data_IF_184611943736
#
_entry.id   IF_184611943736
#
_cell.length_a   1.000
_cell.length_b   1.000
_cell.length_c   1.000
_cell.angle_alpha   90.00
_cell.angle_beta   90.00
_cell.angle_gamma   90.00
#
_symmetry.space_group_name_H-M   'P 1'
#
loop_
_entity.id
_entity.type
_entity.pdbx_description
1 polymer ?
#
# COMPACT_ATOMS: atom_id res chain seq x y z
N UNK A 1 -4.04 0.02 34.76
CA UNK A 1 -5.49 0.02 34.14
C UNK A 1 -4.94 0.74 32.66
N UNK A 2 -3.79 0.96 31.98
CA UNK A 2 -3.57 1.47 30.80
C UNK A 2 -2.85 0.67 29.89
N UNK A 3 -1.64 -0.25 30.50
CA UNK A 3 -0.98 -0.99 29.68
C UNK A 3 -2.54 -2.59 28.88
N UNK A 4 -3.71 -2.80 29.66
CA UNK A 4 -4.63 -3.70 29.85
C UNK A 4 -5.44 -3.36 28.36
N UNK A 5 -5.75 -2.00 28.48
CA UNK A 5 -6.61 -0.91 27.27
C UNK A 5 -5.64 -0.96 26.22
N UNK A 6 -4.49 -0.55 25.88
CA UNK A 6 -3.27 -0.21 24.79
C UNK A 6 -3.35 -2.06 23.84
N UNK A 7 -3.06 -2.95 24.82
CA UNK A 7 -3.33 -4.68 24.74
C UNK A 7 -4.56 -4.87 23.63
N UNK A 8 -5.46 -4.27 24.74
CA UNK A 8 -6.53 -4.38 24.00
C UNK A 8 -6.63 -3.88 22.32
N UNK A 9 -6.69 -2.63 22.53
CA UNK A 9 -6.18 -1.83 21.24
C UNK A 9 -5.98 -2.68 19.92
N UNK A 10 -4.76 -2.57 20.65
CA UNK A 10 -3.74 -3.42 19.41
C UNK A 10 -4.27 -4.85 19.33
N UNK A 11 -4.74 -5.45 19.90
CA UNK A 11 -5.46 -7.29 19.66
C UNK A 11 -6.65 -6.75 18.45
N UNK A 12 -7.37 -5.41 18.88
CA UNK A 12 -8.52 -5.02 17.35
C UNK A 12 -7.76 -4.47 16.63
N UNK A 13 -6.86 -3.84 16.63
CA UNK A 13 -6.50 -3.53 15.35
C UNK A 13 -5.46 -4.76 14.36
N UNK A 14 -4.78 -5.54 15.01
CA UNK A 14 -4.00 -6.29 14.84
C UNK A 14 -5.19 -7.55 13.67
N UNK A 15 -6.58 -7.88 14.54
CA UNK A 15 -7.85 -8.90 14.00
C UNK A 15 -8.38 -8.15 13.25
N UNK A 16 -8.73 -6.85 12.84
CA UNK A 16 -9.06 -6.02 11.81
C UNK A 16 -8.07 -6.32 10.54
N UNK A 17 -6.96 -6.04 11.08
CA UNK A 17 -5.98 -6.42 9.57
C UNK A 17 -5.72 -7.15 9.41
N UNK A 18 -6.12 -8.93 10.23
CA UNK A 18 -6.05 -10.17 9.74
C UNK A 18 -7.42 -10.96 9.25
N UNK A 19 -8.42 -9.56 9.31
CA UNK A 19 -9.55 -9.51 8.59
C UNK A 19 -9.54 -9.39 7.00
N UNK A 20 -8.91 -8.68 6.85
CA UNK A 20 -8.27 -7.90 5.78
C UNK A 20 -7.50 -8.56 4.52
N UNK A 21 -6.45 -9.26 5.30
CA UNK A 21 -5.73 -10.31 4.43
C UNK A 21 -6.02 -11.65 4.38
N UNK A 22 -7.22 -12.25 4.92
CA UNK A 22 -7.25 -13.60 4.76
C UNK A 22 -8.26 -14.56 4.08
N UNK A 23 -9.44 -13.74 4.20
CA UNK A 23 -10.12 -14.32 3.12
C UNK A 23 -10.54 -12.95 2.08
N UNK A 24 -10.21 -11.74 2.15
CA UNK A 24 -11.23 -10.74 0.97
C UNK A 24 -10.22 -10.51 -0.04
N UNK A 25 -11.18 -10.14 -0.88
CA UNK A 25 -10.80 -9.43 -2.40
C UNK A 25 -9.92 -8.58 -2.15
N UNK A 26 -8.81 -7.81 -3.15
CA UNK A 26 -7.95 -6.34 -2.83
C UNK A 26 -8.54 -5.50 -3.07
N UNK A 27 -8.78 -4.81 -2.26
CA UNK A 27 -9.47 -3.47 -2.34
C UNK A 27 -8.82 -2.54 -2.89
N UNK A 28 -8.44 -1.22 -2.78
CA UNK A 28 -8.02 -0.23 -3.20
C UNK A 28 -6.91 0.65 -1.81
N UNK A 29 -8.01 0.02 -0.42
CA UNK A 29 -7.49 0.27 0.99
C UNK A 29 -6.94 -0.91 1.33
N UNK A 30 -7.22 -1.62 1.24
CA UNK A 30 -5.77 -3.35 1.30
C UNK A 30 -4.85 -3.24 0.47
N UNK A 31 -4.95 -2.48 -0.66
CA UNK A 31 -3.79 -2.88 -1.56
C UNK A 31 -2.81 -1.18 -0.98
N UNK A 32 -3.72 -0.21 -0.43
CA UNK A 32 -2.73 1.13 0.41
C UNK A 32 -1.93 0.70 1.36
N UNK A 33 -3.07 -0.53 2.20
CA UNK A 33 -1.97 -0.31 3.59
C UNK A 33 -0.91 -1.32 3.32
N UNK A 34 -1.05 -2.26 2.13
CA UNK A 34 0.29 -3.18 1.68
C UNK A 34 1.31 -2.35 1.34
N UNK A 35 0.99 -1.45 0.88
CA UNK A 35 1.75 -1.06 0.26
C UNK A 35 3.02 -0.48 1.78
N UNK A 36 2.09 0.74 2.04
CA UNK A 36 2.53 0.99 3.49
C UNK A 36 3.44 0.43 4.58
N UNK A 37 2.87 -0.71 4.78
CA UNK A 37 3.00 -1.63 5.86
C UNK A 37 4.45 -2.47 5.66
N UNK A 38 4.20 -2.98 4.86
CA UNK A 38 5.54 -4.19 4.23
C UNK A 38 5.94 -3.83 2.77
N UNK A 39 5.53 -3.43 1.62
CA UNK A 39 6.46 -3.34 0.57
C UNK A 39 7.44 -1.59 0.18
N UNK A 40 7.04 -0.47 0.80
CA UNK A 40 7.52 0.81 0.62
C UNK A 40 8.75 0.51 1.86
N UNK A 41 8.37 0.18 2.73
CA UNK A 41 9.62 0.29 4.23
C UNK A 41 10.47 -0.35 3.99
N UNK A 42 10.40 -1.56 3.18
CA UNK A 42 11.21 -2.65 2.86
C UNK A 42 12.42 -1.88 1.50
N UNK A 43 11.55 -1.34 0.38
CA UNK A 43 11.60 -0.82 -0.19
C UNK A 43 13.45 0.58 -0.13
N UNK A 44 12.69 1.18 0.93
CA UNK A 44 13.44 2.57 1.30
C UNK A 44 14.49 1.60 2.02
N UNK A 45 15.22 0.71 2.78
CA UNK A 45 16.18 0.05 2.98
C UNK A 45 17.27 -0.22 1.52
N UNK A 46 16.78 -0.37 0.32
CA UNK A 46 17.58 -0.46 -1.08
C UNK A 46 17.77 1.13 -1.16
N UNK A 47 19.09 1.05 -1.77
CA UNK A 47 20.32 1.63 -1.97
C UNK A 47 19.94 2.71 -2.71
N UNK A 48 19.41 2.08 -4.18
CA UNK A 48 18.51 2.71 -5.17
C UNK A 48 17.11 2.74 -5.35
N UNK A 49 16.67 3.07 -3.87
CA UNK A 49 14.84 3.57 -3.88
C UNK A 49 14.90 4.67 -4.92
N UNK A 50 15.70 5.69 -4.04
CA UNK A 50 15.39 7.20 -4.97
C UNK A 50 15.10 7.01 -6.54
N UNK A 51 15.71 6.24 -6.99
CA UNK A 51 15.94 5.60 -8.51
C UNK A 51 14.74 4.83 -9.16
N UNK A 52 14.45 4.35 -7.98
CA UNK A 52 13.58 3.26 -8.50
C UNK A 52 11.95 4.02 -9.06
N UNK A 53 11.69 3.32 -10.12
CA UNK A 53 10.34 3.26 -11.31
C UNK A 53 9.60 2.24 -10.41
N UNK A 54 8.23 2.70 -9.79
CA UNK A 54 7.17 1.78 -9.63
C UNK A 54 6.39 1.09 -10.75
N UNK A 55 6.12 0.09 -10.81
CA UNK A 55 5.39 -0.59 -12.24
C UNK A 55 4.46 -1.13 -11.67
N UNK A 56 2.89 -1.03 -12.20
CA UNK A 56 1.51 -2.06 -11.88
C UNK A 56 0.77 -1.86 -12.87
N UNK A 57 0.02 -3.20 -13.14
CA UNK A 57 -0.83 -3.36 -14.13
C UNK A 57 -2.26 -2.73 -13.56
N UNK A 58 -3.46 -2.47 -14.62
CA UNK A 58 -4.59 -2.24 -14.08
C UNK A 58 -5.58 -2.69 -13.47
N UNK A 59 -5.38 -3.38 -12.68
CA UNK A 59 -6.46 -4.02 -11.79
C UNK A 59 -7.46 -2.96 -11.11
N UNK A 60 -8.84 -3.21 -10.69
CA UNK A 60 -9.37 -2.11 -9.97
C UNK A 60 -9.24 -1.78 -9.09
N UNK A 61 -7.55 -2.48 -7.97
CA UNK A 61 -7.79 -1.84 -6.57
C UNK A 61 -6.47 -1.00 -6.49
N UNK A 62 -5.35 -1.08 -7.83
CA UNK A 62 -4.53 -0.02 -8.32
C UNK A 62 -5.23 1.11 -8.55
N UNK A 63 -6.29 0.77 -9.18
CA UNK A 63 -6.83 2.45 -9.55
C UNK A 63 -7.44 3.40 -8.83
N UNK A 64 -7.78 3.03 -7.59
CA UNK A 64 -8.19 3.65 -6.44
C UNK A 64 -6.94 5.13 -6.12
N UNK A 65 -7.88 6.16 -5.54
CA UNK A 65 -7.62 7.83 -6.02
C UNK A 65 -6.19 7.30 -5.15
N UNK A 66 -6.78 7.00 -3.72
CA UNK A 66 -5.47 7.18 -2.25
C UNK A 66 -4.39 6.20 -2.54
N UNK A 67 -4.73 5.33 -3.73
CA UNK A 67 -3.40 4.40 -3.86
C UNK A 67 -3.01 5.70 -5.19
N UNK A 68 -3.11 6.08 -6.13
CA UNK A 68 -2.42 6.76 -6.58
C UNK A 68 -1.73 8.45 -6.14
N UNK A 69 -2.35 9.11 -5.44
CA UNK A 69 -2.04 10.31 -4.56
C UNK A 69 -0.62 9.46 -3.71
N UNK A 70 -0.71 8.70 -3.04
CA UNK A 70 0.31 8.28 -2.16
C UNK A 70 1.73 7.62 -3.04
N UNK A 71 1.08 6.83 -4.71
CA UNK A 71 2.05 6.78 -5.52
C UNK A 71 3.02 8.03 -5.99
N UNK A 72 2.34 8.92 -6.41
CA UNK A 72 2.84 10.06 -6.87
C UNK A 72 3.25 10.93 -5.34
N UNK A 73 3.35 10.72 -3.96
CA UNK A 73 4.31 11.12 -3.21
C UNK A 73 5.22 10.61 -2.69
N UNK A 74 5.51 9.24 -2.98
CA UNK A 74 6.49 8.32 -2.83
C UNK A 74 7.69 8.19 -4.35
N UNK A 75 7.13 8.00 -5.19
CA UNK A 75 7.86 8.20 -6.44
C UNK A 75 7.56 8.96 -7.32
N UNK A 76 9.11 9.34 -7.89
CA UNK A 76 9.48 10.37 -8.77
C UNK A 76 8.67 10.10 -10.17
N UNK A 77 8.72 8.75 -10.46
CA UNK A 77 7.71 8.38 -11.58
C UNK A 77 7.74 7.22 -11.21
N UNK A 78 6.12 6.50 -11.62
CA UNK A 78 5.58 5.31 -11.69
C UNK A 78 4.79 5.17 -12.95
N UNK A 79 4.96 3.67 -13.30
CA UNK A 79 3.99 3.10 -14.51
C UNK A 79 2.66 2.36 -14.11
N UNK A 80 1.21 2.67 -14.56
CA UNK A 80 0.22 2.40 -14.28
C UNK A 80 -0.86 2.91 -14.79
N UNK A 81 -1.96 2.64 -14.48
CA UNK A 81 -3.66 3.34 -15.11
C UNK A 81 -3.90 4.35 -14.42
N UNK A 82 -3.60 5.68 -15.38
CA UNK A 82 -3.46 7.12 -14.59
C UNK A 82 -2.19 7.13 -13.99
N UNK A 83 -1.13 6.61 -14.31
CA UNK A 83 -0.13 6.81 -13.13
C UNK A 83 1.14 7.99 -14.02
N UNK A 84 2.34 8.15 -13.71
CA UNK A 84 2.95 9.33 -14.58
C UNK A 84 3.43 8.84 -15.90
N UNK A 85 3.53 7.52 -16.17
CA UNK A 85 3.52 7.02 -17.36
C UNK A 85 1.89 5.94 -17.75
N UNK A 86 1.66 5.89 -18.50
CA UNK A 86 -0.01 5.03 -18.65
C UNK A 86 0.30 3.80 -18.88
N UNK A 87 -0.37 2.65 -18.26
CA UNK A 87 -0.28 1.11 -18.52
C UNK A 87 -0.38 1.35 -20.10
N UNK A 88 0.28 0.24 -21.40
CA UNK A 88 -0.14 0.30 -22.74
C UNK A 88 -1.43 -0.72 -22.17
N UNK A 89 -2.28 -0.12 -23.64
CA UNK A 89 -3.35 -1.08 -23.95
C UNK A 89 -3.68 -2.65 -23.95
#
# INVERSE_FOLDING_TARGET
>A
MQLVSETFAQNLQMSQRRASLELGNVTSQTYLQMLKDHIIPQLEEHSAFQTMIWQQHGAPSHYGQIVRDYLDDIFVDWIGRRGTVEWPP
#
